data_IF_863321792089
#
_entry.id   IF_863321792089
#
_cell.length_a   1.000
_cell.length_b   1.000
_cell.length_c   1.000
_cell.angle_alpha   90.00
_cell.angle_beta   90.00
_cell.angle_gamma   90.00
#
_symmetry.space_group_name_H-M   'P 1'
#
loop_
_entity.id
_entity.type
_entity.pdbx_description
1 polymer ?
#
# COMPACT_ATOMS: atom_id res chain seq x y z
N UNK A 1 -21.23 14.24 -15.21
CA UNK A 1 -20.62 13.46 -15.79
C UNK A 1 -19.46 13.58 -16.94
N UNK A 2 -18.80 15.00 -17.17
CA UNK A 2 -17.54 14.91 -17.77
C UNK A 2 -16.34 15.18 -16.63
N UNK A 3 -16.84 15.61 -15.44
CA UNK A 3 -15.65 15.44 -14.37
C UNK A 3 -14.98 14.55 -14.19
N UNK A 4 -16.17 13.60 -14.04
CA UNK A 4 -15.32 11.70 -13.67
C UNK A 4 -14.84 11.15 -15.02
N UNK A 5 -14.88 11.63 -15.84
CA UNK A 5 -14.15 11.18 -17.35
C UNK A 5 -12.27 11.40 -17.48
N UNK A 6 -12.15 12.75 -16.96
CA UNK A 6 -10.90 13.40 -16.84
C UNK A 6 -9.72 12.25 -16.11
N UNK A 7 -10.61 12.09 -14.57
CA UNK A 7 -9.05 11.24 -13.65
C UNK A 7 -9.25 9.90 -14.48
N UNK A 8 -10.15 9.53 -14.87
CA UNK A 8 -10.39 7.56 -16.11
C UNK A 8 -9.31 7.49 -17.00
N UNK A 9 -9.79 8.32 -18.11
CA UNK A 9 -8.65 9.09 -19.29
C UNK A 9 -7.10 9.36 -18.38
N UNK A 10 -6.62 9.87 -17.14
CA UNK A 10 -5.70 9.65 -17.20
C UNK A 10 -5.37 8.40 -16.47
N UNK A 11 -5.91 7.64 -15.39
CA UNK A 11 -5.87 6.40 -14.90
C UNK A 11 -5.67 5.37 -16.60
N UNK A 12 -6.04 5.81 -17.39
CA UNK A 12 -5.94 4.59 -18.42
C UNK A 12 -4.66 4.77 -19.04
N UNK A 13 -4.33 6.35 -19.34
CA UNK A 13 -3.21 6.64 -20.19
C UNK A 13 -2.08 6.12 -19.44
N UNK A 14 -1.96 6.66 -18.09
CA UNK A 14 -1.11 5.85 -17.27
C UNK A 14 -0.82 4.39 -17.29
N UNK A 15 -2.18 3.38 -17.26
CA UNK A 15 -1.91 2.00 -17.39
C UNK A 15 -1.68 1.56 -18.48
N UNK A 16 -1.82 2.17 -19.73
CA UNK A 16 -1.57 1.90 -21.28
C UNK A 16 0.03 2.03 -20.85
N UNK A 17 0.83 3.29 -20.61
CA UNK A 17 2.19 3.42 -20.55
C UNK A 17 2.48 2.76 -19.94
N UNK A 18 2.56 2.60 -19.03
CA UNK A 18 3.24 1.58 -17.63
C UNK A 18 2.94 -0.07 -18.68
N UNK A 19 2.11 -0.51 -19.14
CA UNK A 19 1.60 -2.07 -19.98
C UNK A 19 2.76 -1.93 -21.62
N UNK A 20 2.67 -0.70 -22.01
CA UNK A 20 3.45 -0.58 -23.47
C UNK A 20 4.86 -0.51 -22.92
N UNK A 21 5.50 -0.03 -21.79
CA UNK A 21 6.75 -0.39 -21.06
C UNK A 21 6.85 -1.50 -20.62
N UNK A 22 6.41 -1.74 -20.47
CA UNK A 22 6.34 -4.07 -19.71
C UNK A 22 6.74 -4.73 -20.91
N UNK A 23 5.73 -4.78 -21.88
CA UNK A 23 5.37 -5.13 -23.48
C UNK A 23 6.69 -4.78 -23.99
N UNK A 24 7.53 -3.82 -24.22
CA UNK A 24 8.49 -4.07 -25.07
C UNK A 24 9.71 -4.72 -24.08
N UNK A 25 9.77 -4.37 -22.53
CA UNK A 25 11.09 -4.87 -22.07
C UNK A 25 10.70 -6.33 -21.72
N UNK A 26 9.77 -6.73 -22.12
CA UNK A 26 9.36 -8.61 -21.65
C UNK A 26 9.83 -9.39 -23.38
N UNK A 27 9.79 -8.20 -24.42
CA UNK A 27 10.35 -9.14 -25.69
C UNK A 27 11.43 -8.92 -26.26
N UNK A 28 12.40 -7.85 -24.79
CA UNK A 28 14.19 -7.89 -24.86
C UNK A 28 14.79 -9.37 -24.26
N UNK A 29 13.79 -10.07 -23.31
CA UNK A 29 14.15 -10.89 -22.59
C UNK A 29 14.17 -12.17 -23.14
N UNK A 30 15.70 -12.82 -23.59
CA UNK A 30 15.80 -13.84 -24.85
C UNK A 30 15.49 -15.29 -24.01
N UNK A 31 15.45 -15.36 -22.12
CA UNK A 31 15.24 -16.56 -21.76
C UNK A 31 14.31 -17.32 -21.59
N UNK A 32 13.01 -16.82 -22.01
CA UNK A 32 11.85 -16.67 -21.34
C UNK A 32 10.29 -17.70 -22.80
N UNK A 33 11.16 -18.11 -23.73
CA UNK A 33 10.20 -18.70 -24.90
C UNK A 33 9.25 -19.27 -24.67
N UNK A 34 8.90 -20.06 -24.20
CA UNK A 34 7.89 -20.75 -23.57
C UNK A 34 6.76 -20.26 -22.10
N UNK A 35 7.05 -19.09 -21.80
CA UNK A 35 6.30 -18.55 -21.01
C UNK A 35 6.22 -17.34 -20.82
N UNK A 36 6.55 -16.96 -21.95
CA UNK A 36 6.45 -15.26 -22.18
C UNK A 36 4.87 -15.11 -22.64
N UNK A 37 4.38 -16.39 -23.42
CA UNK A 37 3.04 -16.28 -24.25
C UNK A 37 1.61 -16.26 -22.72
N UNK A 38 2.31 -16.70 -21.59
CA UNK A 38 1.34 -16.79 -20.55
C UNK A 38 1.61 -15.66 -19.49
N UNK A 39 2.84 -15.13 -19.34
CA UNK A 39 2.69 -13.44 -18.65
C UNK A 39 2.46 -12.41 -19.84
N UNK A 40 2.56 -12.37 -21.18
CA UNK A 40 1.53 -11.51 -22.10
C UNK A 40 0.07 -11.59 -21.97
N UNK A 41 -0.17 -12.87 -22.00
CA UNK A 41 -1.69 -13.19 -21.40
C UNK A 41 -2.00 -12.69 -20.09
N UNK A 42 -1.60 -12.62 -19.05
CA UNK A 42 -1.49 -12.18 -17.88
C UNK A 42 -1.33 -10.36 -17.78
N UNK A 43 -0.81 -10.10 -18.30
CA UNK A 43 -0.50 -8.23 -18.89
C UNK A 43 -1.71 -7.95 -19.38
N UNK A 44 -2.04 -8.61 -20.88
CA UNK A 44 -3.38 -8.00 -21.48
C UNK A 44 -4.73 -8.62 -19.88
N UNK A 45 -4.72 -9.73 -19.46
CA UNK A 45 -5.68 -10.02 -18.86
C UNK A 45 -5.56 -8.70 -17.61
N UNK A 46 -4.58 -8.49 -17.58
CA UNK A 46 -5.21 -7.32 -16.15
C UNK A 46 -5.09 -5.80 -16.41
N UNK A 47 -4.59 -5.51 -17.93
CA UNK A 47 -4.98 -4.56 -18.51
C UNK A 47 -6.43 -4.26 -18.72
N UNK A 48 -7.57 -5.46 -19.46
CA UNK A 48 -8.88 -5.00 -19.40
C UNK A 48 -9.67 -5.51 -18.17
N UNK A 49 -8.80 -6.04 -17.41
CA UNK A 49 -9.75 -6.52 -16.07
C UNK A 49 -10.02 -4.71 -15.28
N UNK A 50 -8.48 -4.62 -15.24
CA UNK A 50 -8.60 -2.67 -14.91
C UNK A 50 -9.38 -1.92 -15.85
N UNK A 51 -9.70 -1.78 -17.32
CA UNK A 51 -10.73 -0.92 -17.62
C UNK A 51 -12.23 -1.50 -17.15
N UNK A 52 -11.98 -2.81 -17.06
CA UNK A 52 -13.57 -3.32 -16.47
C UNK A 52 -14.08 -2.54 -14.90
N UNK A 53 -13.17 -2.99 -14.71
CA UNK A 53 -13.42 -2.53 -13.18
C UNK A 53 -13.75 -1.08 -13.19
N UNK A 54 -13.03 0.15 -13.66
CA UNK A 54 -13.14 1.75 -13.57
C UNK A 54 -14.53 1.69 -14.09
N UNK A 55 -14.22 1.16 -15.03
CA UNK A 55 -16.10 1.23 -15.94
C UNK A 55 -17.28 0.75 -15.00
N UNK A 56 -16.90 -0.51 -14.05
CA UNK A 56 -18.14 -0.63 -13.07
C UNK A 56 -18.10 0.64 -12.10
N UNK A 57 -16.68 1.11 -11.19
CA UNK A 57 -16.85 2.02 -10.40
C UNK A 57 -17.46 3.40 -10.53
N UNK A 58 -17.14 3.74 -11.88
CA UNK A 58 -17.54 4.89 -12.38
C UNK A 58 -19.32 5.38 -13.29
N UNK A 59 -19.64 4.21 -13.78
CA UNK A 59 -20.87 4.00 -14.71
C UNK A 59 -21.81 3.84 -14.17
N UNK A 60 -21.78 3.00 -12.81
CA UNK A 60 -23.25 2.65 -12.32
C UNK A 60 -23.17 3.84 -11.07
N UNK A 61 -24.21 3.98 -10.31
CA UNK A 61 -24.65 3.98 -9.28
C UNK A 61 -24.64 2.85 -8.31
N UNK A 62 -23.99 2.56 -7.36
CA UNK A 62 -23.35 1.32 -6.42
C UNK A 62 -24.80 1.01 -6.46
N UNK A 63 -24.65 -1.05 -6.25
CA UNK A 63 -26.26 -1.15 -5.95
C UNK A 63 -26.27 -1.08 -4.74
N UNK A 64 -28.30 -0.36 -4.40
CA UNK A 64 -28.17 -0.22 -3.81
C UNK A 64 -28.22 -1.14 -2.41
N UNK A 65 -28.04 -2.30 -2.71
CA UNK A 65 -28.41 -4.03 -2.07
C UNK A 65 -26.55 -3.63 -1.89
N UNK A 66 -25.96 -3.75 -0.47
CA UNK A 66 -25.06 -4.27 -0.25
C UNK A 66 -24.47 -5.19 -0.71
N UNK A 67 -22.80 -4.79 -2.08
CA UNK A 67 -22.45 -6.39 -2.54
C UNK A 67 -21.69 -6.89 -1.77
N UNK A 68 -21.89 -8.16 -1.42
CA UNK A 68 -21.63 -9.05 -0.64
C UNK A 68 -20.24 -8.64 -0.51
N UNK A 69 -19.60 -8.57 1.12
CA UNK A 69 -18.16 -8.38 0.97
C UNK A 69 -16.73 -9.45 0.25
N UNK A 70 -17.34 -10.54 0.37
CA UNK A 70 -16.41 -10.98 -0.74
C UNK A 70 -16.59 -10.72 -1.84
N UNK A 71 -17.75 -10.36 -2.47
CA UNK A 71 -17.72 -9.81 -4.05
C UNK A 71 -16.75 -8.92 -4.54
N UNK A 72 -17.16 -7.73 -3.06
CA UNK A 72 -16.35 -6.47 -3.02
C UNK A 72 -14.70 -6.38 -3.26
N UNK A 73 -14.35 -7.93 -1.94
CA UNK A 73 -12.54 -8.34 -2.37
C UNK A 73 -12.26 -8.56 -3.23
N UNK A 74 -12.86 -9.98 -3.69
CA UNK A 74 -12.64 -10.83 -4.87
C UNK A 74 -12.35 -9.64 -6.56
N UNK A 75 -13.56 -8.54 -6.24
CA UNK A 75 -13.13 -8.00 -7.55
C UNK A 75 -12.54 -6.33 -7.48
N UNK A 76 -12.40 -6.11 -6.59
CA UNK A 76 -11.91 -5.01 -6.09
C UNK A 76 -10.55 -4.71 -5.50
N UNK A 77 -10.08 -5.70 -4.96
CA UNK A 77 -8.89 -5.69 -4.34
C UNK A 77 -7.77 -6.24 -5.26
N UNK A 78 -7.64 -7.01 -6.22
CA UNK A 78 -7.06 -7.35 -6.83
C UNK A 78 -6.96 -6.02 -8.12
N UNK A 79 -7.09 -5.51 -8.43
CA UNK A 79 -7.12 -4.04 -9.06
C UNK A 79 -6.90 -3.47 -8.85
N UNK A 80 -7.02 -2.98 -7.30
CA UNK A 80 -6.30 -2.35 -6.24
C UNK A 80 -4.70 -3.01 -6.07
N UNK A 81 -4.49 -3.64 -6.26
CA UNK A 81 -3.39 -4.55 -6.12
C UNK A 81 -2.72 -3.96 -7.11
N UNK A 82 -3.09 -4.56 -8.41
CA UNK A 82 -2.48 -3.75 -9.54
C UNK A 82 -2.35 -2.51 -10.10
N UNK A 83 -3.34 -1.74 -9.44
CA UNK A 83 -3.27 -0.23 -9.85
C UNK A 83 -2.18 0.85 -9.27
N UNK A 84 -2.37 0.44 -7.70
CA UNK A 84 -1.75 0.97 -7.15
C UNK A 84 -0.45 1.03 -7.25
N UNK A 85 0.25 -0.11 -6.89
CA UNK A 85 1.97 0.12 -7.20
C UNK A 85 2.39 0.46 -8.56
N UNK A 86 1.98 -0.08 -9.48
CA UNK A 86 2.10 0.41 -10.82
C UNK A 86 1.82 1.89 -10.87
N UNK A 87 0.86 2.33 -10.74
CA UNK A 87 0.37 3.80 -10.71
C UNK A 87 1.72 4.67 -9.60
N UNK A 88 1.79 4.52 -8.29
CA UNK A 88 2.76 5.24 -7.80
C UNK A 88 4.46 4.83 -7.43
N UNK A 89 4.66 3.54 -8.11
CA UNK A 89 5.76 3.44 -8.10
C UNK A 89 6.24 2.70 -9.21
N UNK A 90 5.73 2.14 -10.36
CA UNK A 90 6.15 1.76 -11.76
C UNK A 90 6.55 2.69 -12.78
N UNK A 91 4.81 3.47 -12.74
CA UNK A 91 5.28 4.62 -13.09
C UNK A 91 5.95 5.77 -13.66
N UNK A 92 6.05 6.29 -12.09
CA UNK A 92 6.94 7.28 -11.91
C UNK A 92 8.65 7.02 -12.13
N UNK A 93 8.76 5.45 -12.04
CA UNK A 93 10.18 5.19 -12.09
C UNK A 93 10.31 5.19 -14.06
N UNK A 94 9.63 4.78 -14.34
CA UNK A 94 9.87 4.52 -15.71
C UNK A 94 9.82 6.22 -16.73
N UNK A 95 8.53 6.62 -16.14
CA UNK A 95 9.06 7.69 -16.54
C UNK A 95 9.82 9.06 -16.41
N UNK A 96 10.24 8.94 -14.57
CA UNK A 96 12.02 9.61 -14.99
C UNK A 96 13.00 8.95 -15.36
N UNK A 97 12.92 8.24 -15.81
CA UNK A 97 13.98 7.01 -16.72
C UNK A 97 14.05 7.98 -18.05
N UNK A 98 12.84 7.49 -18.80
CA UNK A 98 12.51 8.24 -19.41
C UNK A 98 12.38 9.74 -20.41
N UNK A 99 12.45 10.50 -19.12
CA UNK A 99 12.68 12.01 -19.07
C UNK A 99 14.26 11.82 -18.86
N UNK A 100 15.05 11.40 -18.15
CA UNK A 100 16.31 11.41 -18.31
C UNK A 100 16.98 11.35 -19.58
N UNK A 101 16.36 10.03 -20.15
CA UNK A 101 17.06 9.49 -21.74
C UNK A 101 16.70 10.53 -22.72
N UNK A 102 15.61 11.16 -22.39
CA UNK A 102 15.02 12.67 -23.46
C UNK A 102 15.81 13.45 -23.16
N UNK A 103 16.03 14.32 -21.57
CA UNK A 103 17.28 14.71 -21.89
C UNK A 103 18.35 14.53 -22.01
N UNK A 104 19.07 13.85 -21.72
CA UNK A 104 20.50 13.97 -21.78
C UNK A 104 20.58 13.53 -23.99
N UNK A 105 20.03 12.79 -24.75
CA UNK A 105 19.85 12.87 -26.18
C UNK A 105 19.78 14.57 -26.71
N UNK A 106 18.62 15.15 -25.30
CA UNK A 106 18.50 16.28 -26.52
C UNK A 106 20.10 17.16 -26.08
N UNK A 107 20.33 16.82 -24.97
CA UNK A 107 21.35 17.54 -24.47
C UNK A 107 22.77 17.34 -25.57
N UNK A 108 22.71 16.39 -25.56
CA UNK A 108 23.75 15.20 -26.87
C UNK A 108 23.72 16.07 -27.76
N UNK A 109 21.94 16.33 -28.76
CA UNK A 109 21.99 17.05 -29.39
C UNK A 109 22.43 18.43 -29.46
N UNK A 110 22.63 19.19 -28.79
CA UNK A 110 22.59 20.65 -28.58
C UNK A 110 24.21 20.60 -28.24
N UNK A 111 24.77 19.91 -27.69
CA UNK A 111 26.24 19.80 -27.48
C UNK A 111 27.39 18.79 -28.09
N UNK A 112 27.22 18.68 -29.12
CA UNK A 112 27.99 17.97 -29.98
C UNK A 112 29.44 18.70 -30.21
N UNK A 113 29.97 18.43 -28.64
CA UNK A 113 31.21 18.71 -28.84
C UNK A 113 32.42 17.06 -29.25
N UNK A 114 32.60 17.17 -30.12
CA UNK A 114 33.63 15.76 -30.22
C UNK A 114 34.51 15.82 -29.28
N UNK A 115 34.17 14.94 -28.08
CA UNK A 115 35.52 14.71 -26.93
C UNK A 115 36.03 12.83 -28.20
N UNK A 116 36.99 13.29 -27.97
CA UNK A 116 38.14 11.83 -28.73
C UNK A 116 38.31 11.51 -27.19
N UNK A 117 37.93 10.05 -27.58
CA UNK A 117 37.99 9.29 -26.60
C UNK A 117 39.47 8.40 -25.63
N UNK A 118 40.13 9.61 -25.29
CA UNK A 118 41.43 9.20 -24.45
C UNK A 118 40.98 7.55 -23.71
N UNK A 119 41.78 6.89 -23.96
CA UNK A 119 41.61 5.54 -23.11
C UNK A 119 42.01 5.70 -21.89
N UNK A 120 41.16 5.12 -20.98
CA UNK A 120 41.26 5.15 -19.61
C UNK A 120 41.81 3.57 -19.36
N UNK A 121 43.09 3.58 -18.47
CA UNK A 121 43.92 2.69 -17.68
C UNK A 121 43.02 1.87 -16.56
N UNK A 122 42.64 0.30 -17.08
CA UNK A 122 42.47 -0.44 -16.03
C UNK A 122 42.39 -0.45 -14.14
N UNK A 123 41.64 -0.38 -13.48
CA UNK A 123 41.70 -0.14 -12.31
C UNK A 123 42.72 -1.29 -11.71
N UNK A 124 43.65 -1.12 -10.67
CA UNK A 124 43.96 -2.14 -9.52
C UNK A 124 43.04 -2.40 -9.11
N UNK A 125 43.46 -3.82 -8.79
CA UNK A 125 43.45 -4.62 -8.37
C UNK A 125 43.25 -4.79 -6.17
N UNK A 126 42.11 -4.50 -5.49
CA UNK A 126 42.51 -4.35 -4.42
C UNK A 126 41.29 -3.82 -3.42
N UNK A 127 40.37 -4.49 -3.67
CA UNK A 127 39.19 -4.59 -2.40
C UNK A 127 37.95 -4.98 -3.02
N UNK A 128 37.23 -6.23 -2.37
CA UNK A 128 36.15 -6.50 -2.45
C UNK A 128 35.03 -5.07 -2.84
N UNK A 129 34.99 -4.30 -3.48
CA UNK A 129 34.18 -3.22 -3.48
C UNK A 129 33.31 -4.27 -4.56
N UNK A 130 32.01 -4.02 -3.88
CA UNK A 130 30.44 -4.82 -4.80
C UNK A 130 30.45 -3.87 -6.16
N UNK A 131 30.81 -4.62 -7.28
CA UNK A 131 30.17 -3.79 -8.58
C UNK A 131 29.33 -3.02 -8.42
N UNK A 132 29.23 -2.27 -9.36
CA UNK A 132 28.42 -0.84 -9.28
C UNK A 132 26.93 -1.75 -9.69
N UNK A 133 27.07 -2.75 -10.48
CA UNK A 133 25.56 -3.64 -11.11
C UNK A 133 25.40 -4.43 -9.93
N UNK A 134 26.04 -5.00 -8.95
CA UNK A 134 25.64 -6.32 -8.36
C UNK A 134 25.10 -5.25 -7.26
N UNK A 135 26.05 -4.03 -6.86
CA UNK A 135 25.24 -2.68 -5.89
C UNK A 135 23.68 -2.40 -6.12
N UNK A 136 24.03 -1.75 -7.39
CA UNK A 136 22.25 -1.36 -7.74
C UNK A 136 21.36 -2.68 -7.87
N UNK A 137 21.68 -4.07 -8.24
CA UNK A 137 21.04 -5.22 -7.87
C UNK A 137 20.21 -5.22 -7.27
N UNK A 138 21.18 -5.58 -5.93
CA UNK A 138 20.93 -5.80 -4.43
C UNK A 138 19.89 -4.50 -4.12
N UNK A 139 20.30 -3.34 -4.06
CA UNK A 139 20.03 -2.14 -3.45
C UNK A 139 17.99 -2.13 -4.42
N UNK A 140 18.32 -2.24 -5.34
CA UNK A 140 16.42 -2.34 -6.07
C UNK A 140 15.76 -3.64 -5.63
N UNK A 141 16.87 -5.01 -5.54
CA UNK A 141 15.80 -5.87 -4.76
C UNK A 141 15.48 -5.92 -3.74
N UNK A 142 16.21 -4.89 -2.27
CA UNK A 142 16.07 -4.52 -1.01
C UNK A 142 15.04 -3.49 -1.14
N UNK A 143 14.88 -2.21 -2.05
CA UNK A 143 14.21 -1.57 -2.03
C UNK A 143 12.70 -2.22 -2.26
N UNK A 144 12.53 -2.91 -3.08
CA UNK A 144 10.92 -4.15 -3.58
C UNK A 144 11.14 -4.71 -2.43
N UNK A 145 11.55 -5.19 -1.55
CA UNK A 145 11.14 -6.47 -0.76
C UNK A 145 10.69 -5.79 0.83
N UNK A 146 11.90 -4.65 0.97
CA UNK A 146 11.61 -3.90 2.02
C UNK A 146 10.48 -3.59 2.36
N UNK A 147 9.23 -2.59 2.12
CA UNK A 147 7.98 -2.34 1.94
C UNK A 147 7.09 -3.29 2.44
N UNK A 148 7.54 -4.69 1.89
CA UNK A 148 6.40 -5.86 1.96
C UNK A 148 6.76 -6.58 3.30
N UNK A 149 8.16 -6.67 3.73
CA UNK A 149 7.98 -6.76 4.86
C UNK A 149 7.97 -6.08 5.88
N UNK A 150 8.06 -4.95 5.56
CA UNK A 150 8.02 -4.17 6.75
C UNK A 150 6.29 -3.81 7.43
N UNK A 151 5.47 -3.72 6.15
CA UNK A 151 3.76 -3.46 6.26
C UNK A 151 3.27 -5.42 6.43
N UNK A 152 4.18 -6.27 6.42
CA UNK A 152 3.87 -7.65 6.89
C UNK A 152 4.05 -7.81 8.59
N UNK A 153 5.24 -7.05 8.73
CA UNK A 153 5.82 -6.98 10.35
C UNK A 153 4.37 -5.83 10.81
N UNK A 154 4.39 -4.82 10.33
CA UNK A 154 3.58 -4.07 11.16
C UNK A 154 2.14 -4.55 11.08
N UNK A 155 1.75 -5.23 10.15
CA UNK A 155 0.29 -5.92 9.99
C UNK A 155 0.25 -6.71 11.43
N UNK A 156 1.35 -7.99 11.36
CA UNK A 156 0.94 -8.87 12.26
C UNK A 156 1.44 -8.45 13.89
N UNK A 157 2.31 -7.53 13.89
CA UNK A 157 2.56 -6.87 15.36
C UNK A 157 2.01 -5.63 15.74
N UNK A 158 1.20 -5.07 14.91
CA UNK A 158 0.43 -3.74 14.51
C UNK A 158 -0.52 -3.79 16.01
N UNK A 159 -1.39 -4.71 16.04
CA UNK A 159 -2.86 -5.28 16.26
C UNK A 159 -3.03 -5.71 17.60
N UNK A 160 -1.86 -5.80 18.27
CA UNK A 160 -1.78 -6.66 19.65
C UNK A 160 -1.12 -5.56 20.74
N UNK A 161 -1.04 -4.54 20.77
CA UNK A 161 -0.54 -3.20 21.58
C UNK A 161 -1.81 -2.66 22.06
N UNK A 162 -1.93 -2.29 23.16
CA UNK A 162 -3.02 -1.48 23.94
C UNK A 162 -2.04 -1.23 24.73
N UNK A 163 -1.46 0.40 24.96
CA UNK A 163 -1.07 1.13 25.68
C UNK A 163 -1.94 2.14 26.51
N UNK A 164 -1.65 1.78 28.27
CA UNK A 164 -3.07 2.51 29.41
C UNK A 164 -2.07 3.79 29.64
N UNK A 165 -2.85 4.96 29.07
CA UNK A 165 -2.32 6.05 29.67
C UNK A 165 -3.27 6.71 30.58
N UNK A 166 -2.55 6.88 32.13
CA UNK A 166 -2.60 7.56 32.84
C UNK A 166 -2.56 8.97 32.80
N UNK A 167 -3.84 10.30 32.97
CA UNK A 167 -3.82 11.49 33.14
C UNK A 167 -4.45 12.17 33.58
N UNK A 168 -4.22 13.01 34.91
CA UNK A 168 -4.47 13.71 35.89
C UNK A 168 -5.77 14.95 35.53
N UNK A 169 -6.89 14.92 35.09
CA UNK A 169 -7.72 16.24 35.06
C UNK A 169 -7.95 16.94 36.54
N UNK A 170 -6.97 17.95 36.47
CA UNK A 170 -7.60 18.62 37.77
C UNK A 170 -8.62 19.54 37.09
N UNK A 171 -9.75 20.10 38.32
CA UNK A 171 -10.82 20.62 37.97
C UNK A 171 -10.75 21.59 39.24
N UNK A 172 -10.62 23.33 39.28
CA UNK A 172 -11.17 24.13 39.98
C UNK A 172 -11.53 24.01 41.29
N UNK A 173 -13.20 23.78 40.49
CA UNK A 173 -14.61 23.78 41.94
C UNK A 173 -14.73 22.08 41.37
N UNK A 174 -14.12 21.07 41.75
CA UNK A 174 -14.26 20.13 41.84
C UNK A 174 -14.64 19.46 43.22
N UNK A 175 -15.98 19.36 43.00
CA UNK A 175 -16.91 18.89 44.36
C UNK A 175 -16.16 17.68 45.26
N UNK A 176 -15.99 17.91 46.23
CA UNK A 176 -15.19 16.54 47.40
C UNK A 176 -15.40 15.38 46.84
N UNK A 177 -16.53 14.62 46.42
CA UNK A 177 -16.70 13.33 46.79
C UNK A 177 -15.98 12.83 45.83
N UNK A 178 -15.65 13.52 44.67
CA UNK A 178 -15.32 13.61 43.31
C UNK A 178 -13.51 13.48 43.22
N UNK A 179 -13.29 13.89 44.05
CA UNK A 179 -12.03 14.07 43.87
C UNK A 179 -11.08 12.97 44.42
N UNK A 180 -10.03 12.03 43.29
CA UNK A 180 -9.75 11.02 43.28
C UNK A 180 -10.78 9.98 42.38
N UNK A 181 -11.74 10.56 41.70
CA UNK A 181 -12.27 9.89 41.12
C UNK A 181 -11.80 9.12 39.67
N UNK A 182 -11.50 7.96 39.48
CA UNK A 182 -11.03 7.40 38.56
C UNK A 182 -11.92 6.56 37.22
N UNK A 183 -11.47 7.64 36.50
CA UNK A 183 -12.76 7.03 35.30
C UNK A 183 -11.61 6.14 33.76
N UNK A 184 -11.91 5.03 33.61
CA UNK A 184 -11.15 4.17 32.45
C UNK A 184 -12.14 4.30 31.61
N UNK A 185 -11.84 5.01 30.41
CA UNK A 185 -12.54 5.47 29.11
C UNK A 185 -11.50 4.67 27.98
N UNK A 186 -12.60 3.61 27.17
CA UNK A 186 -12.30 2.81 26.60
C UNK A 186 -13.16 3.31 24.78
N UNK A 187 -12.28 3.49 23.96
CA UNK A 187 -12.73 3.57 22.87
C UNK A 187 -12.32 3.17 21.49
N UNK A 188 -12.91 2.85 19.91
CA UNK A 188 -11.70 2.65 19.48
C UNK A 188 -11.56 1.12 19.42
N UNK A 189 -12.13 -0.07 19.63
CA UNK A 189 -12.28 -1.31 19.89
C UNK A 189 -12.31 -1.80 18.20
N UNK A 190 -13.10 -1.44 17.20
CA UNK A 190 -12.77 -1.91 16.06
C UNK A 190 -12.99 -3.30 15.82
N UNK A 191 -13.85 -3.53 16.66
CA UNK A 191 -13.45 -5.87 16.18
C UNK A 191 -14.41 -5.43 14.77
N UNK A 192 -13.81 -6.87 14.15
CA UNK A 192 -13.38 -6.74 12.67
C UNK A 192 -13.39 -7.97 12.72
N UNK A 193 -13.33 -8.74 11.28
CA UNK A 193 -12.31 -10.05 11.04
C UNK A 193 -11.09 -10.77 11.46
N UNK A 194 -10.67 -9.40 11.76
CA UNK A 194 -8.94 -10.00 12.66
C UNK A 194 -8.97 -10.58 13.87
N UNK A 195 -10.26 -9.73 14.71
CA UNK A 195 -10.30 -9.78 16.09
C UNK A 195 -10.33 -11.72 16.78
N UNK A 196 -10.08 -12.08 17.50
CA UNK A 196 -10.05 -13.13 17.96
C UNK A 196 -11.25 -12.38 19.52
N UNK A 197 -11.99 -14.05 19.54
CA UNK A 197 -12.55 -14.18 21.41
C UNK A 197 -11.59 -13.66 21.95
N UNK A 198 -10.32 -14.28 22.08
CA UNK A 198 -9.32 -14.49 22.84
C UNK A 198 -8.33 -13.00 22.88
N UNK A 199 -8.41 -12.29 22.01
CA UNK A 199 -8.29 -10.80 21.83
C UNK A 199 -8.59 -9.98 22.46
N UNK A 200 -10.54 -10.27 22.74
CA UNK A 200 -11.48 -9.24 22.93
C UNK A 200 -11.37 -10.15 24.70
N UNK A 201 -10.59 -11.44 25.10
CA UNK A 201 -11.26 -11.61 26.62
C UNK A 201 -9.63 -11.42 27.10
N UNK A 202 -8.54 -10.70 26.70
CA UNK A 202 -7.43 -10.31 27.17
C UNK A 202 -7.81 -8.90 27.63
N UNK A 203 -8.25 -8.17 26.26
CA UNK A 203 -9.10 -6.38 26.81
C UNK A 203 -10.28 -6.37 28.04
N UNK A 204 -10.66 -7.50 27.99
CA UNK A 204 -11.84 -7.61 29.72
C UNK A 204 -11.39 -7.65 30.66
N UNK A 205 -9.94 -8.88 30.58
CA UNK A 205 -9.07 -8.62 31.45
C UNK A 205 -8.40 -7.07 32.21
N UNK A 206 -7.50 -6.72 31.11
CA UNK A 206 -7.07 -5.72 31.05
C UNK A 206 -8.17 -4.60 31.81
N UNK A 207 -8.82 -4.35 31.44
CA UNK A 207 -9.81 -3.16 31.40
C UNK A 207 -10.45 -3.40 33.04
N UNK A 208 -10.70 -4.64 33.16
CA UNK A 208 -10.56 -5.21 34.89
C UNK A 208 -9.68 -5.01 36.07
N UNK A 209 -8.50 -5.22 35.31
CA UNK A 209 -7.31 -5.27 36.30
C UNK A 209 -6.57 -3.90 36.89
N UNK A 210 -6.92 -2.79 36.15
CA UNK A 210 -7.20 -1.57 36.48
C UNK A 210 -7.83 -0.77 37.77
N UNK A 211 -8.70 -1.49 37.59
CA UNK A 211 -9.87 -1.28 38.79
C UNK A 211 -10.41 0.49 39.30
N UNK A 212 -10.44 0.87 37.99
CA UNK A 212 -11.12 1.72 38.16
C UNK A 212 -12.70 2.09 38.56
N UNK A 213 -12.96 3.55 38.98
CA UNK A 213 -14.46 3.67 39.63
C UNK A 213 -15.67 3.70 38.71
N UNK A 214 -15.44 4.18 37.86
CA UNK A 214 -16.03 4.20 36.14
C UNK A 214 -15.69 3.78 35.34
N UNK A 215 -16.01 2.97 34.49
CA UNK A 215 -16.08 2.32 33.21
C UNK A 215 -17.05 2.96 31.81
N UNK A 216 -16.48 4.33 31.21
CA UNK A 216 -17.73 4.92 30.31
C UNK A 216 -16.68 4.44 29.18
N UNK A 217 -17.24 3.30 27.91
CA UNK A 217 -17.44 3.02 26.60
C UNK A 217 -17.75 4.83 25.87
N UNK A 218 -16.67 5.25 24.70
CA UNK A 218 -17.39 6.40 24.20
C UNK A 218 -17.71 6.17 22.23
N UNK A 219 -17.12 4.82 21.90
CA UNK A 219 -17.31 4.85 20.72
C UNK A 219 -16.91 3.94 19.66
N UNK A 220 -16.92 3.63 18.35
CA UNK A 220 -16.35 2.86 17.60
C UNK A 220 -15.53 1.19 18.05
N UNK A 221 -16.77 0.88 18.11
CA UNK A 221 -16.77 -0.66 18.61
C UNK A 221 -16.45 -1.18 17.92
N UNK A 222 -16.92 -1.41 16.55
CA UNK A 222 -17.00 -2.54 15.16
C UNK A 222 -16.87 -1.21 13.98
N UNK A 223 -16.01 -2.10 13.59
CA UNK A 223 -15.45 -1.54 12.06
C UNK A 223 -16.24 -2.04 10.64
N UNK A 224 -17.12 -1.07 10.02
CA UNK A 224 -17.66 -1.69 8.70
C UNK A 224 -19.61 -1.90 9.02
N UNK A 225 -19.36 -2.97 9.27
CA UNK A 225 -20.66 -3.70 9.55
C UNK A 225 -20.93 -4.53 10.64
N UNK A 226 -21.98 -4.25 11.22
CA UNK A 226 -22.32 -5.18 12.13
C UNK A 226 -22.51 -6.60 12.49
N UNK A 227 -22.56 -7.29 11.39
CA UNK A 227 -22.19 -8.60 11.06
C UNK A 227 -20.87 -9.45 12.15
N UNK A 228 -19.86 -8.03 12.10
CA UNK A 228 -18.74 -8.55 13.31
C UNK A 228 -18.79 -8.47 14.20
N UNK A 229 -20.30 -8.08 15.29
CA UNK A 229 -20.36 -8.06 16.97
C UNK A 229 -20.97 -9.57 17.28
N UNK A 230 -20.79 -10.44 16.17
CA UNK A 230 -20.73 -11.81 16.07
C UNK A 230 -19.03 -12.33 16.00
N UNK A 231 -18.38 -13.31 16.97
CA UNK A 231 -19.38 -14.25 17.99
C UNK A 231 -19.75 -13.30 19.17
N UNK A 232 -19.39 -12.04 19.57
CA UNK A 232 -19.39 -11.98 21.20
C UNK A 232 -20.26 -11.09 21.94
N UNK A 233 -21.55 -11.64 21.17
CA UNK A 233 -23.04 -11.44 21.83
C UNK A 233 -23.72 -13.41 22.24
#
# INVERSE_FOLDING_TARGET
>A
MIQRLIPILILLAIQGYVFHRMWRWLQRVEYLPNRTRWIRGGLIGALLYSGITIFFMVGNRLPEEPISVVALYSLAYPFWIWVFPTTLIVFPFFFLRDLIVVFVWARSRFFHHRTTVSEAQAPVAGSPVLSRRAFLRYATAGFITAPVALTAYGTVMGTRRYDIHHQDIPFPDLPEPLNGLRILQISDVHSNMYMTLDDMQDIVTLVNSLSSDLIVLTGDYVSGTAAFIHPFC
#
